data_IF_493930963022
#
_entry.id   IF_493930963022
#
_cell.length_a   1.000
_cell.length_b   1.000
_cell.length_c   1.000
_cell.angle_alpha   90.00
_cell.angle_beta   90.00
_cell.angle_gamma   90.00
#
_symmetry.space_group_name_H-M   'P 1'
#
loop_
_entity.id
_entity.type
_entity.pdbx_description
1 polymer ?
#
# COMPACT_ATOMS: atom_id res chain seq x y z
N UNK A 1 5.39 26.93 -10.73
CA UNK A 1 5.17 27.55 -9.08
C UNK A 1 5.27 26.19 -8.33
N UNK A 2 5.99 26.43 -7.20
CA UNK A 2 6.86 25.27 -7.02
C UNK A 2 5.51 24.96 -5.84
N UNK A 3 5.47 23.55 -5.66
CA UNK A 3 4.42 23.04 -4.31
C UNK A 3 5.35 23.69 -3.25
N UNK A 4 6.44 23.63 -3.02
CA UNK A 4 6.93 24.35 -1.82
C UNK A 4 6.51 25.58 -1.41
N UNK A 5 5.79 26.40 -2.24
CA UNK A 5 5.66 27.90 -1.87
C UNK A 5 3.79 27.12 -0.93
N UNK A 6 3.60 26.48 -1.26
CA UNK A 6 2.27 26.37 -0.06
C UNK A 6 2.39 25.76 0.98
N UNK A 7 3.55 25.02 1.24
CA UNK A 7 3.78 24.14 2.48
C UNK A 7 4.40 24.67 3.68
N UNK A 8 3.86 24.58 4.52
CA UNK A 8 4.69 25.43 5.96
C UNK A 8 5.96 24.47 6.09
N UNK A 9 7.18 25.39 6.88
CA UNK A 9 8.34 24.56 7.27
C UNK A 9 7.86 23.39 8.21
N UNK A 10 6.80 23.76 9.34
CA UNK A 10 6.83 22.87 10.15
C UNK A 10 5.95 21.50 9.44
N UNK A 11 5.14 21.48 8.35
CA UNK A 11 4.33 20.20 7.49
C UNK A 11 5.47 19.55 6.77
N UNK A 12 6.58 20.42 6.46
CA UNK A 12 7.78 19.56 5.45
C UNK A 12 8.34 18.75 6.76
N UNK A 13 8.83 19.53 8.39
CA UNK A 13 10.02 18.73 9.08
C UNK A 13 9.22 17.39 9.62
N UNK A 14 7.78 17.49 9.55
CA UNK A 14 6.51 16.53 10.23
C UNK A 14 6.62 15.43 9.20
N UNK A 15 6.35 15.71 7.75
CA UNK A 15 6.66 14.68 6.50
C UNK A 15 7.63 13.71 6.65
N UNK A 16 9.45 14.48 6.55
CA UNK A 16 10.31 14.51 6.72
C UNK A 16 10.81 12.93 8.04
N UNK A 17 10.15 13.50 9.17
CA UNK A 17 10.32 12.92 10.07
C UNK A 17 9.23 11.77 9.97
N UNK A 18 8.43 11.47 9.99
CA UNK A 18 7.21 10.28 9.16
C UNK A 18 8.15 9.74 8.56
N UNK A 19 8.93 9.99 7.12
CA UNK A 19 9.65 8.83 6.35
C UNK A 19 10.70 8.54 6.91
N UNK A 20 11.49 8.94 8.14
CA UNK A 20 12.58 8.51 8.62
C UNK A 20 12.42 7.24 9.75
N UNK A 21 11.05 7.51 10.09
CA UNK A 21 10.06 6.27 11.32
C UNK A 21 9.83 5.18 10.00
N UNK A 22 9.31 5.47 9.36
CA UNK A 22 8.58 4.25 8.59
C UNK A 22 9.50 3.62 8.27
N UNK A 23 11.22 3.82 7.45
CA UNK A 23 12.21 3.47 7.09
C UNK A 23 12.47 2.77 8.42
N UNK A 24 12.56 3.36 9.47
CA UNK A 24 13.53 3.01 10.58
C UNK A 24 12.55 1.57 10.86
N UNK A 25 11.23 2.11 10.84
CA UNK A 25 10.15 0.35 11.67
C UNK A 25 10.57 -0.50 10.74
N UNK A 26 10.27 -0.28 8.89
CA UNK A 26 10.55 -1.12 8.02
C UNK A 26 11.71 -1.87 7.70
N UNK A 27 12.66 -1.20 8.06
CA UNK A 27 14.38 -1.48 7.80
C UNK A 27 14.70 -2.58 8.92
N UNK A 28 14.12 -1.85 10.32
CA UNK A 28 14.24 -2.95 11.43
C UNK A 28 13.73 -3.69 11.47
N UNK A 29 12.35 -4.04 10.98
CA UNK A 29 11.76 -5.63 10.51
C UNK A 29 12.43 -6.21 9.85
N UNK A 30 12.62 -5.82 8.92
CA UNK A 30 13.38 -6.76 7.60
C UNK A 30 15.12 -6.91 7.84
N UNK A 31 15.50 -6.52 8.70
CA UNK A 31 17.04 -6.74 9.16
C UNK A 31 16.74 -7.93 10.51
N UNK A 32 15.65 -7.82 11.18
CA UNK A 32 15.76 -9.00 11.98
C UNK A 32 15.34 -10.35 11.87
N UNK A 33 15.29 -10.96 10.83
CA UNK A 33 14.99 -12.18 10.50
C UNK A 33 15.09 -12.80 8.92
N UNK A 34 16.31 -13.04 8.60
CA UNK A 34 16.93 -13.37 7.15
C UNK A 34 16.07 -12.47 5.83
N UNK A 35 17.04 -12.48 5.19
CA UNK A 35 16.30 -11.78 3.95
C UNK A 35 15.32 -12.80 3.39
N UNK A 36 14.18 -11.95 2.87
CA UNK A 36 13.26 -12.06 2.17
C UNK A 36 13.32 -12.98 1.34
N UNK A 37 12.86 -14.09 1.04
CA UNK A 37 13.19 -15.40 -0.11
C UNK A 37 12.83 -14.79 -1.62
N UNK A 38 11.54 -13.15 -1.65
CA UNK A 38 11.29 -12.48 -2.44
C UNK A 38 11.98 -11.71 -3.15
N UNK A 39 13.09 -12.09 -4.27
CA UNK A 39 13.81 -11.65 -5.32
C UNK A 39 12.04 -11.58 -6.19
N UNK A 40 12.09 -10.03 -6.21
CA UNK A 40 11.14 -8.73 -7.08
C UNK A 40 11.68 -9.14 -8.00
N UNK A 41 10.59 -8.99 -9.31
CA UNK A 41 11.19 -8.46 -10.74
C UNK A 41 11.43 -9.14 -11.38
N UNK A 42 10.43 -10.28 -12.32
CA UNK A 42 10.47 -10.87 -13.80
C UNK A 42 9.60 -11.56 -14.07
N UNK A 43 8.73 -11.51 -15.15
CA UNK A 43 7.80 -12.75 -15.14
C UNK A 43 9.00 -14.07 -15.61
N UNK A 44 9.20 -14.62 -14.65
CA UNK A 44 10.19 -15.52 -15.09
C UNK A 44 9.08 -16.91 -15.09
N UNK A 45 9.26 -17.20 -16.37
CA UNK A 45 9.18 -18.30 -16.98
C UNK A 45 9.44 -19.24 -15.98
N UNK A 46 8.29 -19.94 -15.35
CA UNK A 46 9.19 -21.24 -14.67
C UNK A 46 9.23 -22.65 -14.71
N UNK A 47 8.82 -22.88 -15.81
CA UNK A 47 8.96 -24.27 -16.28
C UNK A 47 8.00 -24.16 -17.72
N UNK A 48 8.83 -25.05 -18.68
CA UNK A 48 7.99 -25.98 -19.79
C UNK A 48 8.00 -27.38 -18.87
N UNK A 49 6.06 -27.62 -18.56
CA UNK A 49 5.48 -28.56 -18.27
C UNK A 49 4.88 -29.48 -19.48
N UNK A 50 4.98 -30.57 -19.18
CA UNK A 50 4.54 -31.69 -20.62
C UNK A 50 3.13 -31.58 -20.60
N UNK A 51 2.25 -31.25 -21.41
CA UNK A 51 0.77 -31.56 -21.71
C UNK A 51 0.51 -32.89 -21.06
N UNK A 52 -0.81 -32.50 -20.18
CA UNK A 52 -1.01 -34.09 -20.02
C UNK A 52 -2.76 -33.61 -20.33
N UNK A 53 -3.50 -34.95 -20.99
CA UNK A 53 -5.25 -34.83 -21.39
C UNK A 53 -5.80 -33.96 -20.24
N UNK A 54 -6.04 -33.38 -20.32
CA UNK A 54 -7.22 -32.12 -19.55
C UNK A 54 -6.91 -31.10 -19.70
N UNK A 55 -5.69 -30.48 -19.99
CA UNK A 55 -4.74 -29.06 -20.14
C UNK A 55 -5.42 -28.47 -20.86
N UNK A 56 -5.38 -27.12 -21.10
CA UNK A 56 -6.15 -26.30 -22.07
C UNK A 56 -4.91 -26.06 -22.97
N UNK A 57 -5.21 -26.39 -24.05
CA UNK A 57 -4.79 -26.20 -25.25
C UNK A 57 -4.14 -25.02 -25.74
N UNK A 58 -4.78 -23.54 -25.61
CA UNK A 58 -4.57 -22.09 -25.42
C UNK A 58 -3.42 -21.98 -24.65
N UNK A 59 -2.90 -22.81 -24.07
CA UNK A 59 -1.72 -22.55 -23.16
C UNK A 59 -0.22 -23.39 -23.53
N UNK A 60 -0.78 -23.91 -24.56
CA UNK A 60 0.69 -24.68 -25.63
C UNK A 60 1.78 -23.68 -26.31
N UNK A 61 2.80 -23.84 -26.13
CA UNK A 61 4.42 -23.23 -26.42
C UNK A 61 4.55 -23.76 -27.89
N UNK A 62 3.47 -23.15 -28.85
CA UNK A 62 3.78 -24.07 -30.16
C UNK A 62 5.10 -23.80 -30.79
N UNK A 63 5.86 -22.58 -30.32
CA UNK A 63 7.32 -22.11 -30.03
C UNK A 63 8.37 -23.43 -29.69
N UNK A 64 8.24 -24.15 -28.51
CA UNK A 64 8.60 -25.46 -27.95
C UNK A 64 8.30 -26.40 -29.17
N UNK A 65 6.91 -26.36 -29.22
CA UNK A 65 6.16 -27.63 -30.18
C UNK A 65 6.88 -27.56 -31.56
N UNK A 66 7.51 -26.46 -32.23
CA UNK A 66 8.18 -27.19 -34.10
C UNK A 66 9.26 -27.07 -33.50
N UNK A 67 10.00 -27.26 -32.07
CA UNK A 67 11.35 -27.70 -32.24
C UNK A 67 11.49 -29.11 -31.40
N UNK A 68 10.97 -29.54 -30.91
CA UNK A 68 10.90 -30.72 -29.94
C UNK A 68 9.80 -31.67 -30.00
N UNK A 69 8.48 -31.79 -31.22
CA UNK A 69 7.35 -32.43 -31.56
C UNK A 69 7.21 -32.85 -30.45
N UNK A 70 6.75 -32.10 -29.43
CA UNK A 70 6.54 -32.56 -27.79
C UNK A 70 5.89 -31.37 -27.48
N UNK A 71 4.69 -31.72 -26.73
CA UNK A 71 3.55 -30.62 -26.62
C UNK A 71 3.97 -30.23 -25.34
N UNK A 72 3.96 -29.01 -24.83
CA UNK A 72 4.51 -28.07 -23.48
C UNK A 72 3.73 -26.91 -23.31
N UNK A 73 3.10 -26.95 -22.29
CA UNK A 73 2.59 -25.77 -21.48
C UNK A 73 3.22 -24.36 -20.96
N UNK A 74 3.02 -23.42 -21.35
CA UNK A 74 3.66 -22.20 -20.39
C UNK A 74 2.54 -22.20 -19.25
N UNK A 75 3.68 -22.39 -18.04
CA UNK A 75 2.56 -22.27 -16.90
C UNK A 75 3.08 -20.84 -16.57
N UNK A 76 2.08 -20.18 -16.26
CA UNK A 76 2.28 -18.52 -15.53
C UNK A 76 2.29 -18.65 -14.24
N UNK A 77 2.68 -18.33 -13.12
CA UNK A 77 3.09 -17.69 -12.02
C UNK A 77 2.33 -16.59 -11.99
N UNK A 78 0.77 -16.81 -11.39
CA UNK A 78 -0.04 -15.73 -11.57
C UNK A 78 0.42 -14.92 -10.09
N UNK A 79 1.21 -14.09 -10.05
CA UNK A 79 1.83 -12.55 -8.78
C UNK A 79 0.25 -11.96 -8.97
N UNK A 80 0.10 -12.14 -7.96
CA UNK A 80 -1.16 -11.10 -7.41
C UNK A 80 -0.54 -10.05 -6.76
N UNK A 81 -0.70 -8.56 -7.57
CA UNK A 81 -0.12 -7.65 -7.63
C UNK A 81 -1.04 -7.11 -6.30
N UNK A 82 -0.67 -6.96 -5.09
CA UNK A 82 -1.43 -6.51 -3.70
C UNK A 82 -1.56 -5.38 -4.12
N UNK A 83 -2.90 -4.90 -4.03
CA UNK A 83 -3.70 -3.41 -3.61
C UNK A 83 -4.28 -2.74 -2.72
N UNK A 84 -3.77 -2.11 -1.88
CA UNK A 84 -4.01 -1.56 -0.74
C UNK A 84 -4.84 -0.20 -0.99
N UNK A 85 -5.91 0.12 0.07
CA UNK A 85 -5.63 1.68 0.05
C UNK A 85 -5.98 1.85 1.57
N UNK A 86 -5.52 2.35 2.09
CA UNK A 86 -5.08 2.87 3.94
C UNK A 86 -6.01 3.06 3.85
N UNK A 87 -7.50 3.19 5.23
CA UNK A 87 -8.14 4.41 5.28
C UNK A 87 -7.87 4.54 7.11
N UNK A 88 -7.66 6.24 7.14
CA UNK A 88 -7.51 6.45 8.32
C UNK A 88 -8.27 7.19 9.08
N UNK A 89 -8.83 7.36 10.36
CA UNK A 89 -9.58 7.34 10.96
C UNK A 89 -9.16 8.94 11.58
N UNK A 90 -9.38 10.47 11.11
CA UNK A 90 -8.82 11.58 11.59
C UNK A 90 -10.01 12.16 12.55
N UNK A 91 -10.84 10.93 13.50
CA UNK A 91 -12.29 12.08 14.10
C UNK A 91 -12.09 12.19 15.49
N UNK A 92 -12.65 13.18 16.22
CA UNK A 92 -12.15 13.92 17.33
C UNK A 92 -11.85 12.80 18.82
N UNK A 93 -12.22 11.40 18.54
CA UNK A 93 -11.89 10.38 19.38
C UNK A 93 -10.52 9.66 19.16
N UNK A 94 -9.74 9.96 18.16
CA UNK A 94 -8.30 10.04 18.10
C UNK A 94 -7.55 10.15 18.26
N UNK A 95 -7.74 11.94 19.25
CA UNK A 95 -6.97 12.53 19.87
C UNK A 95 -6.98 11.83 21.27
N UNK A 96 -7.56 10.70 21.42
CA UNK A 96 -7.05 10.49 23.03
C UNK A 96 -5.84 9.99 23.12
N UNK A 97 -5.00 10.58 24.15
CA UNK A 97 -4.04 9.68 24.68
C UNK A 97 -4.28 8.87 25.76
N UNK A 98 -3.74 7.63 26.13
CA UNK A 98 -3.79 6.69 26.94
C UNK A 98 -2.58 7.02 27.88
N UNK A 99 -3.31 6.60 29.06
CA UNK A 99 -2.15 6.40 30.29
C UNK A 99 -1.08 5.43 29.98
N UNK A 100 -1.35 4.52 29.07
CA UNK A 100 -0.18 3.69 28.83
C UNK A 100 0.37 4.09 27.38
N UNK A 101 0.33 4.76 26.93
CA UNK A 101 1.00 6.35 25.48
C UNK A 101 2.37 5.94 26.24
N UNK A 102 3.02 5.82 25.05
CA UNK A 102 4.49 5.79 25.08
C UNK A 102 4.73 7.23 24.39
N UNK A 103 5.66 8.08 25.53
CA UNK A 103 5.85 9.15 24.94
C UNK A 103 4.76 10.13 24.80
N UNK A 104 3.13 9.81 25.63
CA UNK A 104 2.10 10.84 25.18
C UNK A 104 1.86 10.60 23.70
N UNK A 105 1.91 9.96 23.20
CA UNK A 105 1.14 9.56 21.85
C UNK A 105 -0.15 9.29 22.22
N UNK A 106 -0.83 10.11 20.91
CA UNK A 106 -2.71 10.08 20.44
C UNK A 106 -2.51 8.83 19.88
N UNK A 107 -4.01 8.33 19.88
CA UNK A 107 -4.38 6.91 18.81
C UNK A 107 -3.99 7.62 17.60
N UNK A 108 -4.11 8.82 16.83
CA UNK A 108 -3.89 9.68 15.66
C UNK A 108 -2.53 9.80 15.17
N UNK A 109 -1.40 9.34 16.31
CA UNK A 109 0.00 9.77 16.21
C UNK A 109 -0.04 7.86 15.73
N UNK A 110 -0.23 7.05 16.62
CA UNK A 110 -0.08 5.87 16.05
C UNK A 110 -0.27 5.43 14.58
N UNK A 111 -1.88 5.63 14.18
CA UNK A 111 -2.83 5.37 13.41
C UNK A 111 -1.84 5.86 12.22
N UNK A 112 -1.45 7.54 12.08
CA UNK A 112 -0.97 7.72 11.16
C UNK A 112 1.29 6.91 10.69
N UNK A 113 1.60 6.95 12.19
CA UNK A 113 2.85 6.09 11.82
C UNK A 113 2.69 4.74 11.50
N UNK A 114 1.74 4.25 11.78
CA UNK A 114 1.57 2.53 11.05
C UNK A 114 1.15 2.65 9.55
N UNK A 115 0.35 3.62 8.86
CA UNK A 115 0.01 3.77 7.70
C UNK A 115 1.43 4.52 6.94
N UNK A 116 2.22 5.80 7.50
CA UNK A 116 3.15 5.68 6.71
C UNK A 116 4.54 4.41 6.37
N UNK A 117 4.37 3.61 7.85
CA UNK A 117 5.36 2.64 7.61
C UNK A 117 5.00 1.54 6.24
N UNK A 118 3.39 1.00 6.44
CA UNK A 118 2.77 0.70 5.70
C UNK A 118 2.98 0.57 4.53
N UNK A 119 2.45 2.08 3.89
CA UNK A 119 2.77 2.41 2.79
C UNK A 119 4.15 2.97 2.28
N UNK A 120 5.06 2.75 2.86
CA UNK A 120 6.91 2.65 2.85
C UNK A 120 6.95 1.26 1.97
N UNK A 121 6.67 0.37 2.95
CA UNK A 121 6.76 -1.04 3.03
C UNK A 121 5.89 -1.81 1.63
N UNK A 122 4.47 -1.48 1.02
CA UNK A 122 4.02 -1.79 -0.25
C UNK A 122 4.74 -0.77 -0.88
N UNK A 123 4.99 0.14 -1.15
CA UNK A 123 6.09 1.16 -2.04
C UNK A 123 7.56 0.27 -2.78
N UNK A 124 7.96 -0.18 -1.17
CA UNK A 124 9.19 -0.48 -1.81
C UNK A 124 9.05 -1.93 -2.39
N UNK A 125 7.69 -2.41 -2.26
CA UNK A 125 7.34 -4.29 -3.19
C UNK A 125 6.96 -3.55 -4.73
N UNK A 126 6.67 -2.62 -4.70
CA UNK A 126 5.86 -2.00 -5.98
C UNK A 126 4.70 -1.67 -6.12
N UNK A 127 3.97 -2.49 -4.91
CA UNK A 127 2.57 -2.65 -4.90
C UNK A 127 2.00 -1.44 -4.78
N UNK A 128 0.84 -1.35 -5.01
CA UNK A 128 -0.26 -0.03 -5.55
C UNK A 128 -0.64 0.20 -3.95
N UNK A 129 -0.38 1.38 -3.65
CA UNK A 129 -0.78 1.59 -2.13
C UNK A 129 -1.53 3.39 -2.69
N UNK A 130 -2.58 2.87 -1.92
CA UNK A 130 -3.60 4.91 -1.77
C UNK A 130 -3.87 4.91 -0.36
N UNK A 131 -4.54 5.94 -0.39
CA UNK A 131 -4.78 6.36 1.02
C UNK A 131 -6.32 7.38 0.83
N UNK A 132 -7.35 7.04 2.33
CA UNK A 132 -8.45 7.42 2.16
C UNK A 132 -8.43 8.11 3.68
N UNK A 133 -8.52 9.66 3.81
CA UNK A 133 -8.57 9.58 5.42
C UNK A 133 -10.24 9.81 5.62
N UNK A 134 -10.66 10.08 7.18
CA UNK A 134 -11.78 10.32 6.94
C UNK A 134 -12.18 11.04 8.67
N UNK A 135 -13.38 11.27 8.61
CA UNK A 135 -14.25 11.03 10.09
C UNK A 135 -15.72 11.00 9.97
N UNK A 136 -16.40 12.32 10.12
CA UNK A 136 -18.24 12.27 9.37
C UNK A 136 -18.43 12.48 8.12
N UNK A 137 -17.21 12.55 7.30
CA UNK A 137 -16.91 12.55 5.65
C UNK A 137 -15.69 12.21 5.19
N UNK A 138 -15.35 11.87 4.20
CA UNK A 138 -14.19 11.99 3.28
C UNK A 138 -13.46 13.57 3.56
N UNK A 139 -12.37 13.43 4.05
CA UNK A 139 -11.05 14.47 3.93
C UNK A 139 -10.53 14.94 2.99
N UNK A 140 -9.50 13.33 2.57
CA UNK A 140 -8.62 13.32 1.33
C UNK A 140 -8.44 12.39 1.00
N UNK A 141 -8.19 11.89 0.06
CA UNK A 141 -8.30 10.54 -0.93
C UNK A 141 -6.85 11.01 -2.13
N UNK A 142 -6.04 9.49 -1.67
CA UNK A 142 -4.88 9.62 -2.60
C UNK A 142 -5.06 8.26 -3.48
N UNK A 143 -4.86 8.57 -4.29
CA UNK A 143 -4.92 7.02 -5.30
C UNK A 143 -4.19 6.08 -5.45
N UNK A 144 -4.35 5.08 -6.13
CA UNK A 144 -3.70 4.26 -5.79
C UNK A 144 -2.35 4.29 -6.70
N UNK A 145 -1.30 4.17 -6.61
CA UNK A 145 0.02 4.38 -7.41
C UNK A 145 0.96 3.11 -6.53
N UNK A 146 1.68 2.66 -7.68
CA UNK A 146 3.28 1.89 -6.85
C UNK A 146 4.43 2.49 -6.97
N UNK A 147 4.38 3.56 -7.60
CA UNK A 147 5.86 4.59 -7.87
C UNK A 147 6.29 4.81 -6.30
N UNK A 148 7.84 4.64 -5.89
CA UNK A 148 8.19 5.43 -4.48
C UNK A 148 8.36 7.16 -4.31
N UNK A 149 7.83 7.85 -5.43
CA UNK A 149 7.49 9.10 -5.51
C UNK A 149 5.68 8.87 -5.02
N UNK A 150 5.11 8.04 -4.72
CA UNK A 150 3.77 8.11 -4.53
C UNK A 150 3.79 8.50 -3.15
N UNK A 151 5.18 8.03 -2.06
CA UNK A 151 5.07 8.12 -0.51
C UNK A 151 5.03 9.48 -0.08
N UNK A 152 5.85 10.49 -0.73
CA UNK A 152 5.38 12.02 -0.40
C UNK A 152 4.13 12.67 -0.29
N UNK A 153 3.09 12.35 -1.63
CA UNK A 153 1.68 12.22 -1.04
C UNK A 153 0.90 12.24 -0.18
N UNK A 154 1.18 10.84 -0.20
CA UNK A 154 0.75 9.88 0.82
C UNK A 154 0.95 10.33 2.32
N UNK A 155 2.03 10.83 2.93
CA UNK A 155 2.28 11.39 4.04
C UNK A 155 2.14 12.64 4.03
N UNK A 156 1.83 13.75 3.27
CA UNK A 156 1.50 14.53 3.13
C UNK A 156 0.24 15.11 3.34
N UNK A 157 -0.75 13.65 2.81
CA UNK A 157 -2.15 13.43 3.37
C UNK A 157 -2.21 13.26 4.62
N UNK A 158 -1.51 13.00 5.14
CA UNK A 158 -1.37 12.16 6.25
C UNK A 158 -1.34 13.07 7.90
N UNK A 159 -0.76 13.92 7.25
CA UNK A 159 -0.03 14.96 8.08
C UNK A 159 -1.05 16.68 8.27
N UNK A 160 -1.53 16.57 7.23
CA UNK A 160 -2.72 17.83 7.06
C UNK A 160 -3.57 17.29 8.36
N UNK A 161 -3.89 17.67 9.49
CA UNK A 161 -4.90 17.52 10.19
C UNK A 161 -5.96 18.51 9.81
N UNK A 162 -7.22 17.73 9.54
CA UNK A 162 -8.26 18.11 9.44
C UNK A 162 -9.54 17.40 9.85
N UNK A 163 -9.49 17.67 11.41
CA UNK A 163 -10.48 18.30 12.31
C UNK A 163 -11.02 17.57 13.41
N UNK A 164 -11.38 18.35 14.36
CA UNK A 164 -11.98 17.51 15.90
C UNK A 164 -12.99 17.21 15.36
N UNK A 165 -14.02 16.34 14.97
CA UNK A 165 -14.88 16.06 14.78
C UNK A 165 -15.65 14.90 15.24
N UNK A 166 -17.25 14.87 15.16
CA UNK A 166 -17.46 12.94 15.33
C UNK A 166 -17.27 12.19 14.49
N UNK A 167 -17.36 10.87 14.69
CA UNK A 167 -17.10 9.75 13.50
C UNK A 167 -18.45 9.34 12.95
N UNK A 168 -18.41 9.08 11.80
CA UNK A 168 -19.63 8.60 10.94
C UNK A 168 -18.72 7.25 10.13
N UNK A 169 -18.27 5.96 10.76
CA UNK A 169 -18.30 4.95 10.07
C UNK A 169 -19.13 4.81 9.28
N UNK A 170 -20.18 4.45 9.52
CA UNK A 170 -21.93 3.87 8.49
C UNK A 170 -21.62 4.51 6.95
N UNK A 171 -21.77 5.89 7.60
CA UNK A 171 -21.69 6.71 5.71
C UNK A 171 -20.73 7.12 5.12
N UNK A 172 -19.43 6.60 5.74
CA UNK A 172 -17.96 6.79 5.46
C UNK A 172 -18.01 5.97 4.28
N UNK A 173 -18.14 4.67 5.24
CA UNK A 173 -17.91 3.51 4.18
C UNK A 173 -18.71 3.38 2.87
N UNK A 174 -20.11 3.25 3.16
CA UNK A 174 -21.09 3.73 2.00
C UNK A 174 -20.58 4.46 0.81
N UNK A 175 -19.72 5.98 1.18
CA UNK A 175 -19.00 6.34 0.46
C UNK A 175 -18.23 5.98 -0.28
N UNK A 176 -17.43 5.01 0.39
CA UNK A 176 -16.01 4.64 0.17
C UNK A 176 -15.57 3.56 -1.11
N UNK A 177 -16.88 2.22 -0.72
CA UNK A 177 -16.79 0.99 -0.73
C UNK A 177 -16.93 1.45 -2.44
N UNK A 178 -17.68 2.14 -2.92
CA UNK A 178 -18.47 2.73 -4.38
C UNK A 178 -17.51 2.66 -5.07
N UNK A 179 -16.10 2.94 -4.65
CA UNK A 179 -15.16 3.88 -5.14
C UNK A 179 -13.86 3.40 -5.23
N UNK A 180 -13.76 2.10 -4.15
CA UNK A 180 -12.98 1.23 -4.01
C UNK A 180 -12.80 0.03 -5.19
N UNK A 181 -12.50 0.29 -6.39
CA UNK A 181 -12.93 -0.83 -7.72
C UNK A 181 -12.59 -2.13 -6.75
N UNK A 182 -13.36 -2.86 -7.54
CA UNK A 182 -14.03 -4.10 -7.43
C UNK A 182 -13.22 -5.19 -6.83
N UNK A 183 -12.06 -4.85 -6.62
CA UNK A 183 -11.02 -5.69 -6.14
C UNK A 183 -9.95 -5.36 -5.23
N UNK A 184 -10.47 -4.26 -4.14
CA UNK A 184 -9.55 -3.81 -3.14
C UNK A 184 -9.94 -4.34 -1.87
N UNK A 185 -8.97 -5.31 -1.14
CA UNK A 185 -9.04 -5.69 0.07
C UNK A 185 -9.04 -5.13 1.20
N UNK A 186 -9.97 -4.50 1.65
CA UNK A 186 -10.28 -3.66 2.75
C UNK A 186 -9.86 -4.38 4.35
#
# INVERSE_FOLDING_TARGET
MRILDFVKPQELSRVARLQILARGIVEGYCSGRHRSPHKGFSVEFKEHRQYVQGDELKNIDWKVYGKSDRLYIRQYEEETNLRCTLLVDQSGSMAYTGTRSVDGLSKHDYAVRLAAAFAYFMLGQQDPVGLVTFDNDIRQQVPLRSRPSHLRPILTALVEDNSRRDTDLGGVFRKIVPKLGRRAHV
#
